data_IF_958953551520
#
_entry.id   IF_958953551520
#
_cell.length_a   1.000
_cell.length_b   1.000
_cell.length_c   1.000
_cell.angle_alpha   90.00
_cell.angle_beta   90.00
_cell.angle_gamma   90.00
#
_symmetry.space_group_name_H-M   'P 1'
#
loop_
_entity.id
_entity.type
_entity.pdbx_description
1 polymer ?
#
# COMPACT_ATOMS: atom_id res chain seq x y z
N UNK A 1 1.20 -19.01 -4.38
CA UNK A 1 -0.36 -19.10 -4.16
C UNK A 1 -0.43 -17.47 -3.38
N UNK A 2 0.08 -17.10 -2.24
CA UNK A 2 0.20 -15.62 -1.62
C UNK A 2 0.05 -14.66 -2.43
N UNK A 3 1.28 -14.95 -3.22
CA UNK A 3 1.65 -14.35 -4.22
C UNK A 3 0.76 -13.47 -5.36
N UNK A 4 -0.11 -14.46 -5.58
CA UNK A 4 -1.31 -14.46 -6.78
C UNK A 4 -2.22 -14.22 -6.26
N UNK A 5 -2.51 -14.28 -4.94
CA UNK A 5 -3.88 -13.85 -4.51
C UNK A 5 -3.84 -12.48 -4.32
N UNK A 6 -2.91 -11.94 -3.74
CA UNK A 6 -2.41 -10.45 -3.58
C UNK A 6 -2.28 -9.42 -5.51
N UNK A 7 -2.38 -10.52 -6.30
CA UNK A 7 -1.68 -10.02 -7.22
C UNK A 7 -3.51 -9.56 -8.01
N UNK A 8 -4.16 -10.51 -8.19
CA UNK A 8 -5.77 -10.75 -7.91
C UNK A 8 -6.13 -9.57 -7.54
N UNK A 9 -6.07 -9.40 -5.99
CA UNK A 9 -6.58 -8.46 -5.24
C UNK A 9 -6.12 -7.30 -5.74
N UNK A 10 -4.64 -6.81 -6.04
CA UNK A 10 -4.28 -5.68 -6.98
C UNK A 10 -5.25 -5.30 -8.30
N UNK A 11 -5.24 -6.30 -8.75
CA UNK A 11 -5.82 -6.12 -10.29
C UNK A 11 -7.68 -5.80 -9.76
N UNK A 12 -8.15 -6.29 -8.91
CA UNK A 12 -9.71 -5.41 -8.77
C UNK A 12 -9.53 -4.31 -8.12
N UNK A 13 -8.63 -3.58 -7.70
CA UNK A 13 -8.40 -2.47 -6.50
C UNK A 13 -8.44 -1.42 -7.99
N UNK A 14 -7.41 -1.62 -8.51
CA UNK A 14 -7.48 -1.34 -9.60
C UNK A 14 -8.55 -0.72 -10.70
N UNK A 15 -9.47 -2.29 -11.24
CA UNK A 15 -10.55 -2.06 -11.77
C UNK A 15 -11.97 -0.90 -11.07
N UNK A 16 -11.58 -1.24 -9.50
CA UNK A 16 -12.87 -0.66 -8.73
C UNK A 16 -12.38 0.88 -8.66
N UNK A 17 -11.19 1.12 -8.57
CA UNK A 17 -10.87 2.67 -8.26
C UNK A 17 -11.09 3.16 -10.46
N UNK A 18 -10.39 2.91 -11.32
CA UNK A 18 -11.36 3.10 -12.06
C UNK A 18 -12.51 3.15 -12.53
N UNK A 19 -13.55 2.65 -12.07
CA UNK A 19 -14.76 2.54 -12.02
C UNK A 19 -15.15 4.15 -11.31
N UNK A 20 -14.49 4.04 -10.49
CA UNK A 20 -14.68 5.25 -9.68
C UNK A 20 -13.88 6.57 -10.18
N UNK A 21 -13.01 6.49 -11.11
CA UNK A 21 -12.54 7.85 -11.27
C UNK A 21 -13.58 8.03 -12.78
N UNK A 22 -14.19 7.34 -12.85
CA UNK A 22 -15.32 7.25 -14.51
C UNK A 22 -16.83 8.22 -13.80
N UNK A 23 -16.76 7.75 -12.25
CA UNK A 23 -18.50 8.70 -11.80
C UNK A 23 -18.01 9.84 -12.03
N UNK A 24 -19.10 11.00 -12.49
CA UNK A 24 -19.01 12.38 -12.95
C UNK A 24 -19.09 12.86 -11.15
N UNK A 25 -18.02 13.34 -10.90
CA UNK A 25 -17.56 13.88 -9.38
C UNK A 25 -17.93 15.58 -9.28
N UNK A 26 -19.06 15.86 -8.48
CA UNK A 26 -19.12 17.38 -8.13
C UNK A 26 -17.61 18.03 -7.62
N UNK A 27 -16.53 16.94 -7.29
CA UNK A 27 -15.37 17.43 -6.13
C UNK A 27 -14.76 18.46 -6.57
N UNK A 28 -14.59 19.72 -6.02
CA UNK A 28 -13.26 20.28 -6.69
C UNK A 28 -11.85 19.75 -6.75
N UNK A 29 -11.76 18.60 -6.29
CA UNK A 29 -10.79 17.55 -6.45
C UNK A 29 -10.70 17.22 -7.89
N UNK A 30 -9.01 17.11 -8.07
CA UNK A 30 -9.29 16.25 -9.08
C UNK A 30 -8.65 14.70 -9.13
N UNK A 31 -9.86 13.81 -8.83
CA UNK A 31 -9.65 12.32 -8.37
C UNK A 31 -9.84 11.35 -10.23
N UNK A 32 -9.26 12.24 -11.79
CA UNK A 32 -9.57 11.50 -12.52
C UNK A 32 -8.45 10.37 -12.97
N UNK A 33 -7.77 9.65 -11.58
CA UNK A 33 -6.84 8.00 -12.25
C UNK A 33 -6.73 7.77 -10.76
N UNK A 34 -6.55 6.72 -10.87
CA UNK A 34 -6.67 5.89 -9.80
C UNK A 34 -5.53 5.93 -8.78
N UNK A 35 -4.10 6.21 -8.72
CA UNK A 35 -3.54 6.74 -8.33
C UNK A 35 -3.48 7.93 -7.42
N UNK A 36 -4.83 8.76 -7.98
CA UNK A 36 -4.76 9.91 -6.93
C UNK A 36 -5.87 9.36 -5.85
N UNK A 37 -6.44 8.67 -5.47
CA UNK A 37 -7.41 7.98 -5.02
C UNK A 37 -6.27 7.68 -3.55
N UNK A 38 -6.44 8.33 -2.64
CA UNK A 38 -5.96 8.15 -1.01
C UNK A 38 -6.39 6.34 -0.97
N UNK A 39 -5.48 5.42 -0.56
CA UNK A 39 -5.61 4.04 -0.74
C UNK A 39 -5.14 3.54 0.54
N UNK A 40 -5.70 2.71 1.52
CA UNK A 40 -5.14 1.89 2.88
C UNK A 40 -5.51 0.55 2.08
N UNK A 41 -4.31 -0.41 2.33
CA UNK A 41 -4.80 -2.07 2.00
C UNK A 41 -4.56 -2.35 3.55
N UNK A 42 -5.12 -3.11 4.51
CA UNK A 42 -4.73 -3.79 5.64
C UNK A 42 -4.84 -5.40 5.67
N UNK A 43 -4.43 -5.81 6.45
CA UNK A 43 -4.61 -7.51 6.32
C UNK A 43 -3.09 -8.38 6.97
N UNK A 44 -3.40 -9.78 7.58
CA UNK A 44 -3.18 -10.63 7.66
C UNK A 44 -1.78 -11.35 6.26
N UNK A 45 -1.05 -10.80 5.43
CA UNK A 45 -0.63 -11.52 4.62
C UNK A 45 0.00 -13.00 4.68
N UNK A 46 0.54 -13.08 6.06
CA UNK A 46 0.83 -14.46 5.84
C UNK A 46 2.45 -14.42 5.47
N UNK A 47 2.69 -13.86 5.14
CA UNK A 47 3.96 -13.46 4.25
C UNK A 47 5.21 -12.47 4.80
N UNK A 48 6.13 -12.48 5.13
CA UNK A 48 7.48 -11.89 5.74
C UNK A 48 7.56 -10.44 5.06
N UNK A 49 8.72 -9.85 5.67
CA UNK A 49 9.77 -8.87 4.51
C UNK A 49 10.44 -9.16 3.26
N UNK A 50 10.55 -10.38 3.86
CA UNK A 50 11.59 -10.99 2.47
C UNK A 50 10.71 -11.80 1.49
N UNK A 51 9.77 -11.71 1.22
CA UNK A 51 8.62 -12.63 0.21
C UNK A 51 8.37 -11.47 -0.98
N UNK A 52 8.42 -12.92 -1.48
CA UNK A 52 7.90 -11.80 -3.21
C UNK A 52 6.47 -10.56 -2.90
N UNK A 53 5.63 -10.90 -1.73
CA UNK A 53 4.38 -10.42 -1.71
C UNK A 53 4.71 -8.93 -1.23
N UNK A 54 5.92 -8.91 -0.22
CA UNK A 54 6.09 -7.66 0.26
C UNK A 54 6.92 -6.94 -0.66
N UNK A 55 7.62 -7.63 -1.57
CA UNK A 55 7.89 -7.02 -2.77
C UNK A 55 7.63 -6.69 -3.80
N UNK A 56 6.30 -7.25 -4.16
CA UNK A 56 5.32 -6.93 -5.24
C UNK A 56 4.46 -5.93 -4.87
N UNK A 57 4.05 -5.70 -3.38
CA UNK A 57 3.54 -4.28 -2.78
C UNK A 57 4.28 -3.24 -3.02
N UNK A 58 5.46 -3.26 -2.47
CA UNK A 58 6.41 -2.32 -2.54
C UNK A 58 7.11 -1.68 -3.52
N UNK A 59 7.72 -2.66 -4.10
CA UNK A 59 8.24 -1.69 -5.49
C UNK A 59 6.95 -1.73 -7.00
N UNK A 60 5.57 -2.49 -6.78
CA UNK A 60 4.95 -2.85 -7.80
C UNK A 60 5.05 -3.42 -8.91
N UNK A 61 5.99 -4.12 -9.29
CA UNK A 61 6.53 -5.20 -9.87
C UNK A 61 7.33 -6.48 -9.40
N UNK A 62 7.28 -7.59 -9.99
CA UNK A 62 7.74 -9.02 -9.63
C UNK A 62 8.09 -9.69 -11.37
N UNK A 63 9.19 -10.12 -11.59
CA UNK A 63 9.47 -10.78 -12.33
C UNK A 63 8.83 -12.29 -12.38
N UNK A 64 8.69 -12.76 -13.77
CA UNK A 64 8.43 -14.00 -13.98
C UNK A 64 9.62 -15.27 -13.52
N UNK A 65 10.19 -14.79 -13.39
CA UNK A 65 11.37 -15.59 -12.34
C UNK A 65 11.45 -15.93 -11.09
N UNK A 66 10.70 -15.19 -10.50
CA UNK A 66 10.54 -14.60 -8.70
C UNK A 66 10.32 -16.31 -8.48
N UNK A 67 11.87 -16.82 -7.18
CA UNK A 67 11.23 -17.90 -6.17
C UNK A 67 10.10 -18.31 -5.53
N UNK A 68 9.50 -17.39 -5.56
CA UNK A 68 8.10 -17.39 -4.58
C UNK A 68 6.89 -18.07 -5.46
N UNK A 69 6.83 -18.21 -7.33
CA UNK A 69 5.92 -18.40 -7.96
C UNK A 69 6.11 -20.04 -7.81
N UNK A 70 7.61 -20.19 -7.47
CA UNK A 70 8.43 -21.93 -7.28
C UNK A 70 7.64 -22.82 -8.68
N UNK A 71 7.09 -24.20 -8.39
CA UNK A 71 6.68 -24.67 -9.89
C UNK A 71 5.21 -24.69 -9.97
N UNK A 72 4.64 -23.68 -9.88
CA UNK A 72 3.41 -23.25 -10.46
C UNK A 72 2.87 -22.51 -11.25
N UNK A 73 2.02 -23.01 -12.57
CA UNK A 73 1.74 -22.26 -13.41
C UNK A 73 0.30 -21.98 -12.94
N UNK A 74 0.30 -20.22 -13.08
CA UNK A 74 -0.77 -18.98 -12.52
C UNK A 74 -1.17 -18.52 -14.16
N UNK A 75 -0.49 -19.40 -15.11
CA UNK A 75 -1.07 -18.31 -16.43
C UNK A 75 -0.15 -17.32 -16.77
N UNK A 76 -1.12 -16.72 -17.28
CA UNK A 76 -0.01 -14.78 -17.74
C UNK A 76 0.31 -13.95 -16.21
N UNK A 77 -0.21 -14.26 -15.56
CA UNK A 77 0.72 -14.08 -13.85
C UNK A 77 1.90 -14.41 -13.55
N UNK A 78 2.33 -15.83 -14.23
CA UNK A 78 3.69 -15.87 -14.33
C UNK A 78 4.43 -15.05 -15.57
N UNK A 79 3.72 -15.76 -16.68
CA UNK A 79 4.49 -15.68 -17.84
C UNK A 79 4.45 -14.26 -18.51
N UNK A 80 3.86 -13.21 -18.11
CA UNK A 80 4.28 -11.89 -18.04
C UNK A 80 4.77 -11.03 -16.59
N UNK A 81 5.03 -11.95 -15.85
CA UNK A 81 5.60 -11.25 -14.38
C UNK A 81 3.75 -10.35 -13.94
N UNK A 82 4.04 -9.80 -12.66
CA UNK A 82 3.02 -8.85 -11.84
C UNK A 82 3.08 -7.77 -11.56
N UNK A 83 2.58 -6.74 -12.23
CA UNK A 83 2.61 -5.21 -11.74
C UNK A 83 1.46 -4.44 -11.24
N UNK A 84 1.47 -3.42 -10.72
CA UNK A 84 0.41 -2.63 -10.18
C UNK A 84 0.94 -1.02 -10.29
N UNK A 85 -0.29 -0.10 -10.33
CA UNK A 85 0.66 1.23 -10.63
C UNK A 85 0.83 2.18 -9.07
N UNK A 86 -0.03 1.38 -7.96
CA UNK A 86 0.21 1.91 -6.83
C UNK A 86 1.27 2.42 -6.34
N UNK A 87 1.60 3.31 -5.66
CA UNK A 87 2.90 3.90 -4.71
C UNK A 87 2.78 3.53 -3.60
N UNK A 88 2.81 2.05 -3.18
CA UNK A 88 2.55 1.62 -1.41
C UNK A 88 3.86 1.76 -0.78
N UNK A 89 3.83 1.93 0.71
CA UNK A 89 4.88 1.43 1.44
C UNK A 89 4.38 1.43 2.52
N UNK A 90 4.63 -0.17 3.30
CA UNK A 90 4.13 -0.08 4.48
C UNK A 90 4.78 0.83 5.53
N UNK A 91 3.19 1.31 6.44
CA UNK A 91 3.66 2.14 7.41
C UNK A 91 4.40 2.16 8.44
N UNK A 92 5.19 0.87 8.95
CA UNK A 92 5.99 0.11 9.86
C UNK A 92 7.51 0.49 9.36
N UNK A 93 7.44 0.60 8.06
CA UNK A 93 8.83 0.05 7.17
C UNK A 93 9.32 1.64 7.41
N UNK A 94 9.00 2.69 7.72
CA UNK A 94 9.74 4.39 7.85
C UNK A 94 10.90 4.49 8.96
N UNK A 95 10.25 3.57 10.50
CA UNK A 95 11.32 3.55 11.54
C UNK A 95 11.98 2.84 11.97
N UNK A 96 11.03 1.09 12.24
CA UNK A 96 11.83 0.08 12.16
C UNK A 96 10.27 -1.18 11.99
N UNK A 97 10.64 -2.28 11.10
CA UNK A 97 9.30 -2.92 11.39
C UNK A 97 8.91 -3.23 12.72
N UNK A 98 7.85 -3.89 12.82
CA UNK A 98 7.74 -4.20 14.52
C UNK A 98 8.81 -5.94 14.63
N UNK A 99 9.17 -5.98 15.44
CA UNK A 99 9.75 -7.41 15.80
C UNK A 99 8.94 -8.93 15.46
N UNK A 100 7.68 -8.17 15.63
CA UNK A 100 6.63 -9.51 15.27
C UNK A 100 5.19 -8.58 14.99
N UNK A 101 4.65 -9.50 14.47
CA UNK A 101 2.54 -9.55 14.55
C UNK A 101 1.93 -10.44 15.07
N UNK A 102 2.85 -11.44 14.53
CA UNK A 102 2.36 -12.77 15.24
C UNK A 102 3.06 -13.30 16.15
N UNK A 103 3.08 -13.89 17.08
CA UNK A 103 3.91 -14.72 18.25
C UNK A 103 3.15 -16.09 18.43
N UNK A 104 4.09 -17.02 18.29
CA UNK A 104 3.74 -18.20 18.57
C UNK A 104 4.82 -19.09 19.15
N UNK A 105 5.08 -20.35 20.03
CA UNK A 105 5.77 -21.02 19.91
C UNK A 105 6.92 -21.79 18.95
N UNK A 106 6.09 -21.92 17.60
CA UNK A 106 6.02 -22.21 16.29
C UNK A 106 6.46 -21.00 15.53
N UNK A 107 5.96 -19.87 15.26
CA UNK A 107 6.27 -19.19 14.90
C UNK A 107 6.02 -17.50 15.13
N UNK A 108 7.09 -16.86 14.83
CA UNK A 108 7.42 -15.16 15.67
C UNK A 108 7.89 -14.22 14.44
N UNK A 109 7.27 -13.50 13.38
CA UNK A 109 7.26 -12.69 12.63
C UNK A 109 6.23 -11.51 12.38
N UNK A 110 6.58 -10.62 11.42
CA UNK A 110 5.85 -9.92 10.95
C UNK A 110 5.33 -10.12 9.68
N UNK A 111 3.70 -10.66 9.68
CA UNK A 111 3.09 -11.12 8.54
C UNK A 111 1.99 -10.32 8.08
N UNK A 112 1.74 -8.90 9.15
CA UNK A 112 0.24 -8.26 9.12
C UNK A 112 0.70 -6.84 8.79
N UNK A 113 0.24 -6.37 7.80
CA UNK A 113 0.94 -4.62 7.11
C UNK A 113 -0.22 -4.10 7.05
N UNK A 114 -0.05 -2.53 7.27
CA UNK A 114 -1.10 -1.98 6.63
C UNK A 114 -0.03 -0.91 5.68
N UNK A 115 -0.34 -0.95 4.54
CA UNK A 115 0.05 -0.49 2.87
C UNK A 115 -0.49 0.86 2.91
N UNK A 116 0.10 1.85 2.50
CA UNK A 116 -0.68 3.05 2.01
C UNK A 116 0.15 3.70 0.84
N UNK A 117 -1.22 4.49 0.11
CA UNK A 117 -0.49 5.51 -1.55
C UNK A 117 0.59 6.65 -0.80
N UNK A 118 1.57 6.53 -0.67
CA UNK A 118 2.40 7.13 -0.44
C UNK A 118 2.48 8.71 -1.06
N UNK A 119 1.94 8.89 -2.39
CA UNK A 119 1.88 9.93 -2.88
C UNK A 119 0.03 10.65 -2.23
N UNK A 120 -0.63 10.36 -1.76
CA UNK A 120 -1.36 11.08 -1.46
C UNK A 120 -1.79 11.15 0.40
N UNK A 121 -1.12 10.02 0.99
CA UNK A 121 -1.24 9.81 2.57
C UNK A 121 0.64 10.39 3.01
N UNK A 122 0.35 10.58 4.09
CA UNK A 122 1.67 10.50 5.18
C UNK A 122 1.18 10.24 6.25
N UNK A 123 1.79 9.22 7.01
CA UNK A 123 2.05 8.54 8.20
C UNK A 123 2.26 9.93 9.33
N UNK A 124 1.75 9.97 10.49
CA UNK A 124 1.94 11.09 11.83
C UNK A 124 2.38 9.80 12.50
N UNK A 125 1.39 8.80 13.27
CA UNK A 125 1.89 8.10 14.40
C UNK A 125 1.59 6.65 13.88
N UNK A 126 2.66 5.73 15.12
CA UNK A 126 2.47 4.30 15.19
C UNK A 126 2.48 3.90 16.25
N UNK A 127 1.14 2.90 16.62
CA UNK A 127 1.80 2.04 17.78
C UNK A 127 2.50 0.92 17.86
N UNK A 128 3.25 1.65 19.33
CA UNK A 128 4.27 0.93 19.37
C UNK A 128 4.44 -0.94 19.38
N UNK A 129 5.20 -1.49 19.57
CA UNK A 129 5.38 -2.59 19.97
C UNK A 129 4.77 -3.20 21.50
N UNK A 130 4.61 -4.15 21.64
CA UNK A 130 4.57 -4.80 23.01
C UNK A 130 5.38 -4.73 23.94
N UNK A 131 5.66 -4.26 25.18
CA UNK A 131 7.16 -3.93 26.16
C UNK A 131 7.89 -5.57 26.19
N UNK A 132 9.19 -5.01 26.08
CA UNK A 132 10.45 -6.07 26.05
C UNK A 132 10.48 -7.09 27.14
N UNK A 133 10.44 -5.85 28.40
CA UNK A 133 10.39 -6.72 29.39
C UNK A 133 8.84 -8.14 29.80
N UNK A 134 7.69 -7.40 29.71
CA UNK A 134 6.93 -8.57 29.21
C UNK A 134 7.34 -9.31 28.41
N UNK A 135 8.01 -9.33 27.22
CA UNK A 135 7.79 -9.96 25.98
C UNK A 135 9.08 -11.02 26.59
N UNK A 136 10.18 -10.42 27.71
CA UNK A 136 10.82 -11.67 27.97
C UNK A 136 10.17 -13.02 29.13
N UNK A 137 9.41 -12.82 29.42
CA UNK A 137 8.31 -13.87 30.23
C UNK A 137 7.39 -14.39 29.92
N UNK A 138 7.04 -14.39 28.56
CA UNK A 138 6.75 -14.67 27.55
C UNK A 138 7.37 -15.84 26.40
N UNK A 139 6.20 -17.12 26.55
CA UNK A 139 6.65 -17.93 25.20
C UNK A 139 5.77 -17.78 24.07
N UNK A 140 5.03 -17.10 23.92
CA UNK A 140 4.18 -17.28 22.67
C UNK A 140 2.41 -16.49 23.32
N UNK A 141 1.78 -16.00 22.31
CA UNK A 141 0.30 -16.14 22.41
C UNK A 141 -0.74 -16.96 21.41
N UNK A 142 -1.80 -17.14 21.96
CA UNK A 142 -3.18 -16.04 23.10
C UNK A 142 -2.41 -16.36 24.27
N UNK A 143 -2.64 -15.73 25.46
CA UNK A 143 -2.13 -15.61 26.63
C UNK A 143 -3.39 -14.86 27.50
N UNK A 144 -3.37 -14.94 28.99
CA UNK A 144 -4.14 -14.09 30.07
C UNK A 144 -4.78 -12.91 29.65
N UNK A 145 -3.36 -11.99 29.14
CA UNK A 145 -4.03 -10.43 28.76
C UNK A 145 -3.74 -10.51 27.34
N UNK A 146 -3.21 -11.05 26.15
CA UNK A 146 -3.51 -11.25 24.94
C UNK A 146 -4.61 -12.39 24.44
N UNK A 147 -5.94 -11.99 23.80
CA UNK A 147 -6.55 -12.71 23.38
C UNK A 147 -6.44 -13.62 21.86
N UNK A 148 -5.59 -13.03 21.69
CA UNK A 148 -4.97 -13.35 19.81
C UNK A 148 -3.81 -13.82 19.96
N UNK A 149 -3.30 -14.87 18.57
CA UNK A 149 -1.08 -15.10 18.47
C UNK A 149 -1.40 -13.86 17.52
N UNK A 150 -2.15 -12.91 17.17
CA UNK A 150 -1.29 -11.57 16.59
C UNK A 150 -1.62 -10.49 17.26
N UNK A 151 -0.80 -9.70 17.02
CA UNK A 151 -1.03 -8.25 17.88
C UNK A 151 -1.44 -7.21 17.29
N UNK A 152 -2.21 -6.13 17.58
CA UNK A 152 -2.82 -5.08 16.87
C UNK A 152 -1.99 -4.37 16.39
N UNK A 153 -1.68 -3.79 15.21
CA UNK A 153 -0.64 -2.89 14.50
C UNK A 153 -1.88 -1.02 14.26
N UNK A 154 -1.41 -0.28 14.07
CA UNK A 154 -2.19 1.10 14.31
C UNK A 154 -1.03 1.82 13.52
N UNK A 155 -1.89 3.06 12.77
CA UNK A 155 -1.42 3.62 12.21
C UNK A 155 -2.15 5.19 11.57
N UNK A 156 -1.68 6.47 12.26
CA UNK A 156 -2.46 7.24 12.05
C UNK A 156 -2.05 8.17 10.64
N UNK A 157 -2.93 8.88 10.20
CA UNK A 157 -2.54 9.56 8.46
C UNK A 157 -3.29 10.09 8.38
N UNK A 158 -2.12 11.31 7.60
CA UNK A 158 -2.69 12.48 7.31
C UNK A 158 -2.66 12.54 5.45
N UNK A 159 -4.02 12.99 5.29
CA UNK A 159 -4.24 13.20 3.75
C UNK A 159 -3.46 14.81 3.54
N UNK A 160 -2.48 13.74 2.18
CA UNK A 160 -1.97 15.31 1.76
C UNK A 160 -3.02 16.12 0.74
N UNK A 161 -3.36 17.02 0.65
CA UNK A 161 -3.80 17.96 -0.36
C UNK A 161 -4.04 17.65 -1.76
N UNK A 162 -5.51 17.47 -2.10
CA UNK A 162 -4.99 16.65 -3.63
C UNK A 162 -4.85 18.07 -4.62
N UNK A 163 -4.10 18.00 -5.42
CA UNK A 163 -3.91 18.98 -6.94
C UNK A 163 -4.96 19.63 -7.18
N UNK A 164 -4.92 20.96 -6.53
CA UNK A 164 -6.82 21.77 -7.25
C UNK A 164 -6.49 21.25 -9.28
N UNK A 165 -7.47 21.24 -9.75
CA UNK A 165 -7.74 21.67 -11.21
C UNK A 165 -7.08 22.77 -11.73
N UNK A 166 -5.62 22.63 -12.59
CA UNK A 166 -5.04 23.99 -12.79
C UNK A 166 -6.00 24.70 -14.21
N UNK A 167 -6.10 25.63 -14.04
CA UNK A 167 -6.66 26.34 -14.46
C UNK A 167 -6.65 26.24 -16.36
N UNK A 168 -6.86 26.44 -17.55
CA UNK A 168 -5.56 26.24 -19.02
C UNK A 168 -4.63 27.91 -18.77
N UNK A 169 -3.58 27.38 -19.35
CA UNK A 169 -2.46 28.53 -19.20
C UNK A 169 -2.97 29.85 -20.40
N UNK A 170 -3.42 30.92 -19.15
CA UNK A 170 -3.48 32.39 -20.53
C UNK A 170 -2.46 32.41 -21.25
N UNK A 171 -2.52 31.80 -22.39
CA UNK A 171 -1.55 32.71 -23.43
C UNK A 171 -2.10 34.09 -23.87
N UNK A 172 -1.61 34.99 -23.14
CA UNK A 172 -1.77 35.94 -23.49
C UNK A 172 -1.87 36.59 -24.52
N UNK A 173 -2.93 37.21 -25.88
CA UNK A 173 -3.09 37.79 -26.46
C UNK A 173 -2.40 38.59 -27.00
N UNK A 174 -0.93 38.37 -27.35
CA UNK A 174 -0.24 39.38 -28.52
C UNK A 174 -0.91 40.86 -28.93
N UNK A 175 -1.17 41.74 -27.95
CA UNK A 175 -1.50 43.24 -28.26
C UNK A 175 -0.55 43.36 -30.21
N UNK A 176 -1.35 43.32 -31.17
CA UNK A 176 -0.71 44.13 -32.13
C UNK A 176 -0.70 45.19 -31.73
N UNK A 177 0.61 45.87 -31.38
CA UNK A 177 0.31 47.53 -31.79
C UNK A 177 0.48 47.53 -32.76
N UNK A 178 -1.16 48.00 -33.83
CA UNK A 178 -1.21 48.80 -34.95
C UNK A 178 -0.71 50.06 -34.89
N UNK A 179 0.41 50.39 -35.92
CA UNK A 179 0.97 51.86 -35.95
C UNK A 179 -0.40 52.64 -36.53
N UNK A 180 -0.91 53.66 -36.24
CA UNK A 180 -1.37 55.10 -36.81
C UNK A 180 -0.70 55.78 -37.18
N UNK A 181 -0.25 56.28 -38.62
CA UNK A 181 0.16 57.03 -39.04
C UNK A 181 -0.46 58.27 -38.43
#
# INVERSE_FOLDING_TARGET
>A
VKLVQVAMLMDELDKLAQKWCDIPSKSIYNYSSPQKISTIICGDFNSTPDSGVYEFLSRGTIKQDHCDFGDHIYGSYVSEGLSHRLSLKSAYSNIEELPFTNFTPRFTGVIDYIWYSTNTLCVTGLLGGVDKEYMSKMVGFPNAHFPSDHIVILSEFRVKPPQPIQPPPQFGVLSNGGNSN
#
